data_IF_718817898655
#
_entry.id   IF_718817898655
#
_cell.length_a   1.000
_cell.length_b   1.000
_cell.length_c   1.000
_cell.angle_alpha   90.00
_cell.angle_beta   90.00
_cell.angle_gamma   90.00
#
_symmetry.space_group_name_H-M   'P 1'
#
loop_
_entity.id
_entity.type
_entity.pdbx_description
1 polymer ?
#
# COMPACT_ATOMS: atom_id res chain seq x y z
N UNK A 1 22.53 0.60 -1.87
CA UNK A 1 21.70 0.61 -2.62
C UNK A 1 21.24 0.15 -3.90
N UNK A 2 20.03 -0.19 -4.29
CA UNK A 2 20.13 -1.02 -5.40
C UNK A 2 18.91 0.38 -6.28
N UNK A 3 19.19 0.02 -7.43
CA UNK A 3 19.10 1.24 -8.15
C UNK A 3 17.25 0.56 -8.73
N UNK A 4 16.63 -0.67 -8.55
CA UNK A 4 15.35 -1.59 -9.04
C UNK A 4 14.50 -0.34 -8.57
N UNK A 5 13.82 0.39 -9.32
CA UNK A 5 12.41 1.05 -9.16
C UNK A 5 11.34 0.44 -10.18
N UNK A 6 10.21 0.62 -8.89
CA UNK A 6 9.08 -0.28 -9.71
C UNK A 6 7.94 0.37 -8.78
N UNK A 7 6.42 0.74 -9.47
CA UNK A 7 5.30 0.73 -8.36
C UNK A 7 5.45 -0.06 -7.38
N UNK A 8 4.99 0.05 -6.22
CA UNK A 8 5.05 -0.50 -4.61
C UNK A 8 4.22 -0.53 -4.26
N UNK A 9 3.77 -1.50 -3.38
CA UNK A 9 2.18 -1.56 -2.43
C UNK A 9 3.35 -2.39 -1.42
N UNK A 10 1.87 -1.63 -0.50
CA UNK A 10 2.51 -2.14 0.65
C UNK A 10 1.70 -1.78 1.87
N UNK A 11 1.58 -2.69 2.95
CA UNK A 11 0.29 -2.19 4.48
C UNK A 11 1.43 -1.69 5.29
N UNK A 12 1.41 -1.08 6.23
CA UNK A 12 2.24 -0.92 7.39
C UNK A 12 0.71 -0.89 8.24
N UNK A 13 1.61 -0.79 10.25
CA UNK A 13 0.47 -1.57 11.41
C UNK A 13 0.93 -0.36 12.21
N UNK A 14 -0.13 0.13 12.73
CA UNK A 14 0.34 1.29 14.00
C UNK A 14 0.66 0.09 15.61
N UNK A 15 1.90 0.67 16.16
CA UNK A 15 2.45 -0.72 17.36
C UNK A 15 1.41 -1.19 18.07
N UNK A 16 -0.05 -0.52 17.98
CA UNK A 16 -1.06 -0.84 19.39
C UNK A 16 -2.03 -1.83 17.88
N UNK A 17 -1.76 -1.74 16.63
CA UNK A 17 -2.15 -2.58 15.74
C UNK A 17 -4.03 -2.49 15.59
N UNK A 18 -4.00 -0.87 15.93
CA UNK A 18 -6.06 -0.26 15.67
C UNK A 18 -5.92 0.15 14.36
N UNK A 19 -4.68 0.54 13.73
CA UNK A 19 -4.42 1.15 12.30
C UNK A 19 -3.13 0.16 11.53
N UNK A 20 -3.85 -0.12 10.15
CA UNK A 20 -3.74 -0.08 9.10
C UNK A 20 -3.32 0.79 7.76
N UNK A 21 -2.61 0.98 7.40
CA UNK A 21 -2.13 2.07 6.41
C UNK A 21 -1.89 1.19 5.16
N UNK A 22 -2.54 1.21 4.27
CA UNK A 22 -2.19 0.86 2.79
C UNK A 22 -1.83 1.72 1.86
N UNK A 23 -0.45 1.64 1.23
CA UNK A 23 0.43 2.76 0.60
C UNK A 23 0.28 1.99 -1.04
N UNK A 24 -0.02 2.56 -1.58
CA UNK A 24 0.73 2.38 -3.65
C UNK A 24 1.64 3.97 -3.71
N UNK A 25 2.45 3.63 -4.41
CA UNK A 25 3.38 4.71 -4.86
C UNK A 25 2.67 4.97 -6.61
N UNK A 26 2.52 6.61 -6.63
CA UNK A 26 1.90 6.74 -7.67
C UNK A 26 3.79 6.73 -9.13
N UNK A 27 4.63 6.85 -8.69
CA UNK A 27 6.04 6.89 -9.27
C UNK A 27 6.53 5.83 -8.85
N UNK A 28 7.48 4.87 -10.02
CA UNK A 28 8.45 3.70 -9.60
C UNK A 28 9.52 4.44 -8.57
N UNK A 29 9.65 3.24 -7.57
CA UNK A 29 10.48 3.97 -6.08
C UNK A 29 11.32 2.41 -5.37
N UNK A 30 12.23 2.85 -5.44
CA UNK A 30 13.16 1.64 -5.29
C UNK A 30 12.77 1.49 -3.48
N UNK A 31 12.80 -0.33 -3.22
CA UNK A 31 12.67 -0.91 -1.68
C UNK A 31 12.68 0.09 -0.77
N UNK A 32 14.02 0.60 -0.87
CA UNK A 32 14.77 1.36 0.60
C UNK A 32 13.88 2.32 0.41
N UNK A 33 13.64 3.21 -0.43
CA UNK A 33 13.21 4.57 -0.14
C UNK A 33 11.21 4.30 0.01
N UNK A 34 10.42 3.07 -0.36
CA UNK A 34 9.38 2.95 0.17
C UNK A 34 9.55 2.55 1.62
N UNK A 35 10.72 1.70 2.26
CA UNK A 35 10.38 1.40 3.01
C UNK A 35 10.62 2.19 4.76
N UNK A 36 11.92 3.21 3.91
CA UNK A 36 11.78 4.67 4.48
C UNK A 36 10.69 5.33 4.81
N UNK A 37 9.63 5.59 3.96
CA UNK A 37 8.37 6.15 3.71
C UNK A 37 7.54 5.59 5.14
N UNK A 38 7.77 4.22 4.93
CA UNK A 38 6.86 3.71 6.30
C UNK A 38 7.62 3.95 7.73
N UNK A 39 9.09 3.97 7.82
CA UNK A 39 9.92 4.30 9.00
C UNK A 39 9.57 6.08 9.31
N UNK A 40 9.91 6.66 7.96
CA UNK A 40 10.38 8.16 8.69
C UNK A 40 8.78 8.72 8.33
N UNK A 41 8.13 8.65 7.29
CA UNK A 41 7.39 9.56 6.94
C UNK A 41 5.74 9.39 8.05
N UNK A 42 5.83 7.98 8.27
CA UNK A 42 4.45 7.32 8.49
C UNK A 42 4.35 6.84 10.31
N UNK A 43 6.21 6.86 10.64
CA UNK A 43 6.34 6.42 11.82
C UNK A 43 6.02 4.91 12.70
N UNK A 44 6.23 4.28 11.23
CA UNK A 44 5.40 2.59 11.57
C UNK A 44 6.83 1.75 11.41
N UNK A 45 6.69 0.81 12.67
CA UNK A 45 7.78 -0.08 12.67
C UNK A 45 8.22 -0.92 11.94
N UNK A 46 6.40 -1.57 11.61
CA UNK A 46 6.41 -2.83 10.82
C UNK A 46 5.50 -2.29 9.76
N UNK A 47 6.12 -3.04 8.47
CA UNK A 47 5.31 -2.96 6.89
C UNK A 47 5.61 -4.65 6.17
N UNK A 48 4.45 -4.88 6.08
CA UNK A 48 4.56 -5.55 4.56
C UNK A 48 4.51 -5.28 3.53
N UNK A 49 5.48 -5.72 2.09
CA UNK A 49 5.62 -5.54 1.24
C UNK A 49 4.83 -6.58 0.35
N UNK A 50 4.03 -5.62 -0.37
CA UNK A 50 2.96 -6.68 -1.20
C UNK A 50 3.17 -6.83 -2.27
N UNK A 51 2.41 -7.78 -3.29
CA UNK A 51 2.35 -7.86 -4.75
C UNK A 51 2.68 -6.74 -5.82
N UNK A 52 3.91 -6.78 -6.10
CA UNK A 52 4.65 -5.54 -7.00
C UNK A 52 4.09 -5.18 -8.40
N UNK A 53 3.52 -6.81 -8.70
CA UNK A 53 3.41 -7.00 -9.84
C UNK A 53 1.93 -6.50 -10.47
N UNK A 54 1.14 -6.28 -9.39
CA UNK A 54 -0.49 -5.97 -9.41
C UNK A 54 -0.54 -4.76 -7.93
N UNK A 55 -1.25 -3.98 -8.30
CA UNK A 55 -1.23 -2.45 -7.43
C UNK A 55 -2.13 -2.01 -7.95
N UNK A 56 -3.38 -1.92 -7.50
CA UNK A 56 -4.78 -1.44 -8.07
C UNK A 56 -5.82 -1.45 -6.66
N UNK A 57 -6.17 -0.19 -6.49
CA UNK A 57 -7.00 0.58 -5.34
C UNK A 57 -8.40 1.00 -6.59
N UNK A 58 -9.32 0.29 -5.78
CA UNK A 58 -10.73 0.53 -5.65
C UNK A 58 -11.43 1.51 -4.93
N UNK A 59 -11.17 2.58 -4.37
CA UNK A 59 -11.74 4.05 -3.46
C UNK A 59 -12.69 4.99 -3.99
N UNK A 60 -13.82 4.76 -4.46
CA UNK A 60 -14.63 5.67 -5.11
C UNK A 60 -14.55 6.97 -4.34
N UNK A 61 -14.77 6.98 -3.17
CA UNK A 61 -14.37 8.22 -2.75
C UNK A 61 -12.92 9.26 -2.53
N UNK A 62 -12.13 8.32 -3.37
CA UNK A 62 -10.93 9.27 -3.62
C UNK A 62 -10.81 9.61 -5.45
N UNK A 63 -11.78 8.68 -6.23
CA UNK A 63 -12.13 9.10 -7.14
C UNK A 63 -11.52 8.11 -7.99
N UNK A 64 -10.91 6.89 -7.29
CA UNK A 64 -9.67 6.11 -8.19
C UNK A 64 -10.42 4.80 -8.17
N UNK A 65 -10.23 4.19 -9.29
CA UNK A 65 -10.78 3.21 -10.36
C UNK A 65 -9.64 2.75 -10.61
N UNK A 66 -8.66 2.06 -10.30
CA UNK A 66 -7.67 1.60 -11.11
C UNK A 66 -8.06 0.02 -12.18
N UNK A 67 -8.01 0.15 -13.44
CA UNK A 67 -8.68 -0.53 -14.69
C UNK A 67 -7.09 -1.44 -14.50
N UNK A 68 -8.04 -2.89 -15.23
CA UNK A 68 -6.33 -4.01 -15.34
C UNK A 68 -6.99 -5.72 -15.26
N UNK A 69 -6.21 -6.10 -15.49
CA UNK A 69 -6.40 -7.79 -15.31
C UNK A 69 -7.16 -8.33 -14.03
N UNK A 70 -7.67 -9.34 -14.42
CA UNK A 70 -8.84 -9.88 -13.16
C UNK A 70 -8.00 -9.52 -11.91
N UNK A 71 -8.51 -9.05 -10.61
CA UNK A 71 -7.88 -9.15 -9.73
C UNK A 71 -7.61 -10.23 -8.56
N UNK A 72 -6.46 -10.79 -8.06
CA UNK A 72 -6.33 -11.67 -6.73
C UNK A 72 -6.92 -11.62 -5.72
N UNK A 73 -6.66 -12.16 -4.35
CA UNK A 73 -7.10 -11.43 -2.98
C UNK A 73 -6.83 -10.13 -2.72
N UNK A 74 -7.75 -9.70 -2.17
CA UNK A 74 -8.83 -8.48 -2.12
C UNK A 74 -8.45 -8.34 -0.65
N UNK A 75 -7.93 -7.12 -0.15
CA UNK A 75 -8.21 -6.58 1.62
C UNK A 75 -9.33 -5.78 1.24
N UNK A 76 -10.23 -5.88 1.84
CA UNK A 76 -11.64 -4.57 2.01
C UNK A 76 -11.67 -4.67 3.56
N UNK A 77 -12.05 -2.99 3.73
CA UNK A 77 -12.95 -2.48 4.99
C UNK A 77 -14.11 -2.95 5.13
N UNK A 78 -14.65 -3.55 6.00
CA UNK A 78 -16.42 -4.00 5.91
C UNK A 78 -16.77 -3.25 7.59
N UNK A 79 -17.27 -2.68 7.12
CA UNK A 79 -18.34 -1.94 8.44
C UNK A 79 -19.86 -2.14 8.03
N UNK A 80 -20.87 -1.97 9.87
CA UNK A 80 -21.38 -2.31 9.45
C UNK A 80 -22.33 -1.29 9.01
N UNK A 81 -23.42 -1.16 8.19
CA UNK A 81 -24.28 -0.25 7.26
C UNK A 81 -24.90 0.36 8.61
N UNK A 82 -24.38 2.21 8.88
CA UNK A 82 -25.66 2.27 9.14
C UNK A 82 -27.23 2.78 8.99
#
# INVERSE_FOLDING_TARGET
ESTSAHLRNGVGVSDDGQRAVFVISDDPVTFHRFARFFRDGLGMNQALYLDGSVSRLYAPELERADWGVPMGPVVGLVAPRE
#
